data_IF_019420364632
#
_entry.id   IF_019420364632
#
_cell.length_a   1.000
_cell.length_b   1.000
_cell.length_c   1.000
_cell.angle_alpha   90.00
_cell.angle_beta   90.00
_cell.angle_gamma   90.00
#
_symmetry.space_group_name_H-M   'P 1'
#
loop_
_entity.id
_entity.type
_entity.pdbx_description
1 polymer ?
#
# COMPACT_ATOMS: atom_id res chain seq x y z
N UNK A 1 -32.45 92.18 15.28
CA UNK A 1 -32.57 90.88 16.28
C UNK A 1 -32.67 89.75 15.18
N UNK A 2 -31.85 89.19 14.66
CA UNK A 2 -31.45 87.77 13.91
C UNK A 2 -30.64 86.92 14.71
N UNK A 3 -31.53 85.83 15.19
CA UNK A 3 -30.72 84.56 15.27
C UNK A 3 -30.90 83.73 14.40
N UNK A 4 -29.58 83.36 13.23
CA UNK A 4 -29.94 82.14 12.66
C UNK A 4 -28.25 81.26 13.31
N UNK A 5 -29.29 79.97 13.46
CA UNK A 5 -28.42 79.13 14.75
C UNK A 5 -27.95 78.15 13.24
N UNK A 6 -26.50 78.07 13.21
CA UNK A 6 -25.36 76.99 12.81
C UNK A 6 -25.81 75.63 12.93
N UNK A 7 -26.10 74.98 12.23
CA UNK A 7 -26.17 73.34 12.73
C UNK A 7 -25.38 72.71 12.26
N UNK A 8 -24.40 72.90 12.42
CA UNK A 8 -22.71 71.58 12.12
C UNK A 8 -23.54 70.22 12.08
N UNK A 9 -23.81 70.16 10.70
CA UNK A 9 -24.01 68.71 10.07
C UNK A 9 -22.60 68.03 10.56
N UNK A 10 -21.86 67.01 11.63
CA UNK A 10 -20.72 66.28 11.11
C UNK A 10 -21.16 65.25 10.32
N UNK A 11 -21.15 64.92 8.90
CA UNK A 11 -21.08 63.37 8.27
C UNK A 11 -20.31 62.84 8.98
N UNK A 12 -21.04 61.35 9.79
CA UNK A 12 -19.79 60.79 10.14
C UNK A 12 -20.00 59.91 8.49
N UNK A 13 -18.92 60.00 8.00
CA UNK A 13 -18.64 58.69 6.79
C UNK A 13 -18.15 57.53 7.56
N UNK A 14 -19.13 56.49 7.59
CA UNK A 14 -19.28 55.18 8.14
C UNK A 14 -18.24 54.87 6.93
N UNK A 15 -16.94 54.73 7.04
CA UNK A 15 -16.71 54.00 5.89
C UNK A 15 -16.85 51.93 6.39
N UNK A 16 -17.86 51.40 5.74
CA UNK A 16 -17.88 50.48 5.67
C UNK A 16 -16.81 49.64 4.95
N UNK A 17 -15.63 48.93 5.50
CA UNK A 17 -14.76 48.15 5.51
C UNK A 17 -15.84 47.01 5.43
N UNK A 18 -15.93 46.64 4.06
CA UNK A 18 -16.20 45.80 3.11
C UNK A 18 -14.83 44.40 2.84
N UNK A 19 -14.56 44.10 4.38
CA UNK A 19 -14.11 43.06 4.11
C UNK A 19 -14.59 41.50 2.70
N UNK A 20 -14.17 41.96 1.99
CA UNK A 20 -14.78 40.54 0.96
C UNK A 20 -14.35 39.46 1.73
N UNK A 21 -14.88 39.03 2.11
CA UNK A 21 -14.40 37.42 2.29
C UNK A 21 -14.06 36.95 0.79
N UNK A 22 -12.81 36.14 0.58
CA UNK A 22 -12.69 35.81 -0.92
C UNK A 22 -13.04 34.67 -0.64
N UNK A 23 -14.59 34.44 -0.79
CA UNK A 23 -15.25 33.00 -0.68
C UNK A 23 -15.02 32.00 -1.62
N UNK A 24 -14.43 31.29 -1.22
CA UNK A 24 -14.01 29.80 -1.84
C UNK A 24 -15.36 29.47 -2.82
N UNK A 25 -15.14 29.42 -4.11
CA UNK A 25 -16.29 29.24 -4.97
C UNK A 25 -16.25 27.71 -5.87
N UNK A 26 -17.07 26.71 -5.29
CA UNK A 26 -17.29 25.49 -5.78
C UNK A 26 -18.42 25.45 -7.05
N UNK A 27 -17.91 24.70 -8.25
CA UNK A 27 -18.50 24.36 -9.35
C UNK A 27 -18.55 23.15 -9.14
N UNK A 28 -20.07 22.57 -9.34
CA UNK A 28 -20.08 21.27 -9.79
C UNK A 28 -20.62 21.30 -11.69
N UNK A 29 -19.66 20.50 -12.47
CA UNK A 29 -20.37 20.08 -13.60
C UNK A 29 -21.07 18.52 -14.10
N UNK A 30 -22.12 18.53 -13.70
CA UNK A 30 -22.96 17.13 -13.72
C UNK A 30 -22.77 17.19 -15.30
N UNK A 31 -22.95 17.54 -16.53
CA UNK A 31 -22.63 17.93 -17.72
C UNK A 31 -21.93 17.37 -18.42
N UNK A 32 -20.02 17.46 -17.73
CA UNK A 32 -19.08 16.82 -17.80
C UNK A 32 -18.75 15.27 -17.30
N UNK A 33 -18.33 14.28 -18.19
CA UNK A 33 -17.48 13.10 -17.47
C UNK A 33 -16.16 13.58 -17.34
N UNK A 34 -15.57 13.36 -16.16
CA UNK A 34 -14.01 13.28 -16.07
C UNK A 34 -13.61 11.82 -16.14
N UNK A 35 -12.77 11.52 -16.73
CA UNK A 35 -11.68 10.27 -16.88
C UNK A 35 -10.51 9.99 -16.10
N UNK A 36 -10.29 9.24 -15.09
CA UNK A 36 -8.89 9.32 -15.38
C UNK A 36 -8.28 8.23 -15.20
N UNK A 37 -6.94 8.16 -16.45
CA UNK A 37 -6.47 6.38 -16.68
C UNK A 37 -7.53 5.66 -16.95
N UNK A 38 -8.58 6.36 -18.08
CA UNK A 38 -9.29 5.66 -18.90
C UNK A 38 -10.70 5.09 -17.88
N UNK A 39 -10.66 5.27 -16.75
CA UNK A 39 -11.75 5.05 -15.83
C UNK A 39 -12.62 6.07 -15.86
N UNK A 40 -13.79 5.80 -15.41
CA UNK A 40 -15.14 6.97 -15.13
C UNK A 40 -15.47 6.72 -14.09
N UNK A 41 -15.62 5.39 -13.72
CA UNK A 41 -16.75 5.02 -12.40
C UNK A 41 -15.93 5.26 -11.02
N UNK A 42 -16.29 5.21 -10.11
CA UNK A 42 -15.83 5.30 -8.84
C UNK A 42 -15.52 3.37 -8.30
N UNK A 43 -14.14 3.24 -8.29
CA UNK A 43 -13.81 2.10 -7.81
C UNK A 43 -14.11 2.24 -5.91
N UNK A 44 -15.25 1.69 -5.77
CA UNK A 44 -15.52 1.64 -4.56
C UNK A 44 -14.66 0.78 -3.62
N UNK A 45 -14.33 -0.69 -4.39
CA UNK A 45 -13.68 -1.80 -3.68
C UNK A 45 -12.16 -1.30 -3.49
N UNK A 46 -11.40 -0.51 -3.95
CA UNK A 46 -10.25 -0.25 -4.44
C UNK A 46 -9.76 1.35 -3.50
N UNK A 47 -11.10 1.94 -2.97
CA UNK A 47 -11.19 3.39 -2.23
C UNK A 47 -11.69 3.36 -0.96
N UNK A 48 -12.91 2.44 -0.70
CA UNK A 48 -13.18 2.01 0.52
C UNK A 48 -13.06 0.39 0.89
N UNK A 49 -12.01 0.68 1.94
CA UNK A 49 -11.70 -0.03 2.40
C UNK A 49 -11.11 -0.08 3.70
N UNK A 50 -10.95 -1.33 4.38
CA UNK A 50 -10.52 -1.31 6.01
C UNK A 50 -8.83 -2.49 5.87
N UNK A 51 -7.64 -1.95 6.65
CA UNK A 51 -6.64 -2.62 7.04
C UNK A 51 -7.29 -3.44 7.96
N UNK A 52 -6.75 -5.12 7.61
CA UNK A 52 -7.31 -5.93 8.83
C UNK A 52 -7.87 -7.57 7.99
N UNK A 53 -8.00 -8.50 8.45
CA UNK A 53 -9.15 -9.97 8.35
C UNK A 53 -9.95 -9.94 9.20
N UNK A 54 -10.96 -10.82 8.39
CA UNK A 54 -12.21 -11.01 9.06
C UNK A 54 -12.42 -11.94 10.14
N UNK A 55 -11.41 -12.40 11.01
CA UNK A 55 -11.19 -13.42 11.83
C UNK A 55 -11.97 -13.10 12.71
N UNK A 56 -13.03 -12.13 13.23
CA UNK A 56 -13.27 -11.72 14.09
C UNK A 56 -14.88 -12.69 15.18
N UNK A 57 -14.88 -13.20 16.48
CA UNK A 57 -15.60 -14.33 16.61
C UNK A 57 -17.01 -14.29 16.48
N UNK A 58 -17.43 -15.02 16.69
CA UNK A 58 -19.15 -15.09 15.64
C UNK A 58 -20.26 -14.32 15.71
N UNK A 59 -19.80 -13.24 17.32
CA UNK A 59 -21.15 -11.87 17.37
C UNK A 59 -20.66 -11.05 16.74
N UNK A 60 -19.53 -10.95 15.70
CA UNK A 60 -18.87 -10.30 14.21
C UNK A 60 -20.33 -10.44 13.62
N UNK A 61 -21.06 -11.33 13.09
CA UNK A 61 -22.13 -11.59 12.10
C UNK A 61 -23.16 -10.23 11.34
N UNK A 62 -23.31 -9.42 12.87
CA UNK A 62 -24.26 -8.30 12.38
C UNK A 62 -23.46 -7.04 12.40
N UNK A 63 -22.03 -7.46 12.53
CA UNK A 63 -21.11 -5.82 12.67
C UNK A 63 -20.49 -6.69 10.99
N UNK A 64 -20.61 -7.78 10.59
CA UNK A 64 -20.09 -8.02 9.46
C UNK A 64 -20.91 -7.63 8.28
N UNK A 65 -22.39 -7.65 8.30
CA UNK A 65 -23.50 -7.63 7.89
C UNK A 65 -23.33 -6.16 7.41
N UNK A 66 -23.58 -5.42 8.36
CA UNK A 66 -23.22 -3.85 8.89
C UNK A 66 -22.45 -3.20 7.76
N UNK A 67 -21.02 -4.17 8.33
CA UNK A 67 -19.45 -3.36 7.15
C UNK A 67 -19.65 -3.58 5.55
N UNK A 68 -20.51 -5.15 5.26
CA UNK A 68 -19.90 -5.26 4.17
C UNK A 68 -22.04 -4.61 3.21
N UNK A 69 -23.00 -4.57 3.59
CA UNK A 69 -24.27 -4.59 3.32
C UNK A 69 -24.28 -3.12 3.17
N UNK A 70 -24.68 -2.28 4.46
CA UNK A 70 -24.88 -1.20 4.59
C UNK A 70 -23.77 -0.31 4.39
N UNK A 71 -22.51 -0.50 4.53
CA UNK A 71 -21.18 0.26 5.09
C UNK A 71 -20.57 -0.04 3.36
N UNK A 72 -20.70 -1.16 2.81
CA UNK A 72 -20.02 -1.58 1.32
C UNK A 72 -18.52 -1.49 1.43
N UNK A 73 -17.53 -1.67 2.50
CA UNK A 73 -16.40 -1.72 3.27
C UNK A 73 -15.70 -2.91 2.84
N UNK A 74 -14.73 -3.13 2.26
CA UNK A 74 -13.66 -4.08 2.06
C UNK A 74 -12.84 -4.60 3.06
N UNK A 75 -12.11 -5.60 3.25
CA UNK A 75 -10.96 -6.09 3.60
C UNK A 75 -9.94 -6.16 3.11
N UNK A 76 -8.76 -5.45 3.00
CA UNK A 76 -7.79 -5.48 1.65
C UNK A 76 -6.01 -5.68 1.92
N UNK A 77 -6.03 -6.33 3.19
CA UNK A 77 -4.64 -6.07 3.50
C UNK A 77 -4.22 -6.96 4.39
N UNK A 78 -3.43 -8.40 4.83
CA UNK A 78 -3.23 -9.13 5.97
C UNK A 78 -1.28 -9.33 5.11
N UNK A 79 -0.79 -9.80 6.72
CA UNK A 79 0.40 -9.61 7.18
C UNK A 79 0.83 -11.11 7.49
N UNK A 80 0.18 -11.89 6.49
CA UNK A 80 0.91 -13.51 6.55
C UNK A 80 1.47 -13.95 5.18
N UNK A 81 2.34 -12.68 4.40
CA UNK A 81 3.32 -13.41 3.49
C UNK A 81 3.89 -14.72 3.57
N UNK A 82 5.02 -14.72 2.48
CA UNK A 82 5.67 -16.36 2.40
C UNK A 82 6.98 -16.11 3.37
N UNK A 83 7.44 -15.14 3.20
CA UNK A 83 8.85 -14.85 4.39
C UNK A 83 8.60 -15.20 5.46
N UNK A 84 7.29 -14.95 5.19
CA UNK A 84 6.64 -14.93 7.27
C UNK A 84 6.22 -15.95 7.82
N UNK A 85 6.36 -16.95 6.78
CA UNK A 85 5.80 -18.50 6.94
C UNK A 85 7.08 -18.94 7.62
N UNK A 86 6.79 -20.42 8.78
CA UNK A 86 7.73 -20.58 9.85
C UNK A 86 8.12 -22.28 8.71
N UNK A 87 7.74 -22.51 7.35
CA UNK A 87 7.94 -23.39 6.30
C UNK A 87 8.77 -23.13 5.77
N UNK A 88 9.48 -21.63 5.85
CA UNK A 88 10.50 -21.26 5.02
C UNK A 88 11.96 -21.00 5.81
N UNK A 89 12.90 -21.31 4.67
CA UNK A 89 13.09 -22.12 3.29
C UNK A 89 12.52 -23.65 3.70
N UNK A 90 11.62 -24.50 2.45
CA UNK A 90 11.13 -25.33 2.37
C UNK A 90 11.23 -25.69 0.65
N UNK A 91 11.60 -26.36 0.21
CA UNK A 91 10.76 -27.34 -0.96
C UNK A 91 9.34 -27.39 -1.30
N UNK A 92 9.40 -27.03 -2.97
CA UNK A 92 8.28 -26.62 -3.66
C UNK A 92 7.01 -28.38 -2.83
N UNK A 93 7.65 -29.24 -2.47
CA UNK A 93 6.03 -30.70 -2.26
C UNK A 93 5.80 -30.51 -1.15
N UNK A 94 6.80 -29.73 0.39
CA UNK A 94 6.08 -28.86 1.21
C UNK A 94 5.24 -28.30 0.58
N UNK A 95 5.15 -27.01 0.60
CA UNK A 95 5.01 -25.94 0.21
C UNK A 95 3.64 -26.19 -0.61
N UNK A 96 3.48 -26.86 -1.23
CA UNK A 96 2.18 -28.16 -1.56
C UNK A 96 1.13 -28.48 -0.56
N UNK A 97 1.87 -29.24 0.02
CA UNK A 97 1.21 -29.98 1.35
C UNK A 97 0.92 -29.04 2.33
N UNK A 98 1.74 -27.97 2.85
CA UNK A 98 1.42 -26.82 3.52
C UNK A 98 -0.25 -26.03 3.21
N UNK A 99 0.20 -25.52 1.78
CA UNK A 99 -0.63 -24.91 1.31
C UNK A 99 -1.78 -25.55 0.82
N UNK A 100 -2.32 -26.77 1.35
CA UNK A 100 -3.52 -28.04 0.80
C UNK A 100 -3.88 -27.78 2.43
N UNK A 101 -3.31 -28.02 3.65
CA UNK A 101 -3.78 -28.16 4.78
C UNK A 101 -4.52 -26.44 4.91
N UNK A 102 -3.75 -25.58 4.43
CA UNK A 102 -4.51 -24.38 4.33
C UNK A 102 -5.52 -24.25 3.69
N UNK A 103 -5.56 -24.55 2.66
CA UNK A 103 -7.04 -24.36 2.14
C UNK A 103 -7.81 -25.26 2.85
N UNK A 104 -7.92 -26.23 3.22
CA UNK A 104 -8.55 -27.06 3.73
C UNK A 104 -9.47 -26.68 4.62
N UNK A 105 -8.10 -25.87 5.91
CA UNK A 105 -8.43 -25.10 6.97
C UNK A 105 -9.49 -23.97 6.93
N UNK A 106 -9.18 -22.93 5.96
CA UNK A 106 -9.52 -21.97 5.72
C UNK A 106 -10.98 -22.25 4.87
N UNK A 107 -11.25 -23.36 4.11
CA UNK A 107 -12.64 -23.44 3.37
C UNK A 107 -13.50 -24.11 4.03
N UNK A 108 -13.23 -24.51 5.77
CA UNK A 108 -14.02 -25.13 6.56
C UNK A 108 -14.52 -23.16 7.42
N UNK A 109 -14.23 -22.56 7.50
CA UNK A 109 -13.78 -21.61 8.03
C UNK A 109 -14.55 -20.24 6.63
N UNK A 110 -14.77 -20.49 5.83
CA UNK A 110 -15.16 -19.78 4.75
C UNK A 110 -16.56 -20.32 4.02
N UNK A 111 -17.46 -21.19 5.18
CA UNK A 111 -18.90 -21.65 4.66
C UNK A 111 -19.94 -20.46 4.71
N UNK A 112 -19.37 -19.54 5.37
CA UNK A 112 -20.01 -18.38 5.06
C UNK A 112 -20.00 -17.55 3.63
N UNK A 113 -21.20 -17.03 3.28
CA UNK A 113 -20.86 -16.55 1.80
C UNK A 113 -21.13 -14.66 2.07
N UNK A 114 -21.12 -14.27 3.87
CA UNK A 114 -20.46 -12.51 3.66
C UNK A 114 -18.94 -12.48 4.31
N UNK A 115 -18.23 -13.07 4.46
CA UNK A 115 -16.87 -13.94 4.39
C UNK A 115 -16.50 -13.57 3.15
N UNK A 116 -16.80 -14.16 2.08
CA UNK A 116 -16.51 -14.26 1.06
C UNK A 116 -16.57 -13.12 0.14
N UNK A 117 -17.81 -12.02 0.53
CA UNK A 117 -17.79 -10.53 0.10
C UNK A 117 -17.09 -9.69 0.44
N UNK A 118 -16.23 -9.97 2.20
CA UNK A 118 -15.57 -9.15 2.56
C UNK A 118 -14.43 -8.83 2.19
N UNK A 119 -13.87 -9.98 1.44
CA UNK A 119 -12.65 -9.65 0.95
C UNK A 119 -12.12 -9.02 -0.42
N UNK A 120 -11.61 -8.19 -0.18
CA UNK A 120 -11.16 -7.34 -1.55
C UNK A 120 -10.63 -8.37 -2.69
N UNK A 121 -10.86 -8.05 -4.10
CA UNK A 121 -10.56 -8.20 -5.04
C UNK A 121 -8.76 -7.42 -5.43
N UNK A 122 -8.53 -6.12 -4.61
CA UNK A 122 -7.54 -5.59 -4.48
C UNK A 122 -6.82 -6.09 -3.25
N UNK A 123 -7.04 -6.84 -3.10
CA UNK A 123 -6.43 -7.50 -1.44
C UNK A 123 -4.71 -7.59 -1.75
N UNK A 124 -3.94 -6.91 -0.54
CA UNK A 124 -2.66 -6.82 -0.71
C UNK A 124 -2.02 -8.16 0.74
N UNK A 125 -0.99 -8.96 0.14
CA UNK A 125 -0.24 -9.84 0.98
C UNK A 125 1.15 -9.19 1.06
N UNK A 126 1.40 -9.14 2.70
CA UNK A 126 3.12 -8.58 2.50
C UNK A 126 3.52 -9.10 3.84
N UNK A 127 5.06 -9.46 4.00
CA UNK A 127 6.06 -9.87 4.66
C UNK A 127 6.26 -8.99 5.69
N UNK A 128 6.16 -9.62 7.00
CA UNK A 128 6.16 -8.09 8.45
C UNK A 128 8.02 -8.38 8.58
N UNK A 129 8.44 -7.53 8.92
CA UNK A 129 10.06 -7.64 9.39
C UNK A 129 10.57 -8.43 10.62
N UNK A 130 9.28 -8.12 11.87
CA UNK A 130 9.40 -9.47 13.02
C UNK A 130 9.01 -10.75 12.60
N UNK A 131 8.47 -10.92 11.44
CA UNK A 131 8.42 -12.67 11.49
C UNK A 131 9.45 -13.19 10.22
N UNK A 132 10.47 -12.26 9.84
CA UNK A 132 11.03 -12.88 8.21
C UNK A 132 12.29 -13.81 9.04
N UNK A 133 11.78 -15.11 7.96
CA UNK A 133 13.19 -15.84 8.39
C UNK A 133 13.87 -14.98 6.95
N UNK A 134 15.08 -14.73 7.77
CA UNK A 134 15.86 -13.39 7.05
C UNK A 134 16.52 -14.42 5.72
N UNK A 135 16.25 -14.00 4.80
CA UNK A 135 17.21 -14.04 3.34
C UNK A 135 18.62 -13.10 3.79
N UNK A 136 19.49 -14.18 4.05
CA UNK A 136 20.90 -13.35 4.00
C UNK A 136 21.73 -12.78 2.98
N UNK A 137 21.42 -12.72 1.81
CA UNK A 137 21.43 -12.21 0.76
C UNK A 137 22.35 -12.47 -0.45
N UNK A 138 23.25 -13.97 0.07
CA UNK A 138 23.58 -14.32 -1.29
C UNK A 138 22.36 -14.12 -2.16
N UNK A 139 23.05 -14.37 -3.54
CA UNK A 139 22.13 -14.70 -4.49
C UNK A 139 21.07 -15.83 -4.93
N UNK A 140 22.18 -17.03 -4.09
CA UNK A 140 21.18 -18.12 -4.14
C UNK A 140 20.62 -18.42 -2.76
N UNK A 141 20.32 -17.58 -2.02
CA UNK A 141 19.30 -17.77 -0.91
C UNK A 141 18.43 -16.34 -1.36
N UNK A 142 18.58 -15.56 -2.07
CA UNK A 142 17.47 -14.54 -2.39
C UNK A 142 16.62 -15.76 -4.03
N UNK A 143 17.22 -16.14 -4.74
CA UNK A 143 16.76 -17.09 -5.56
C UNK A 143 15.64 -17.87 -4.90
N UNK A 144 16.14 -18.91 -3.87
CA UNK A 144 15.64 -19.52 -2.55
C UNK A 144 14.15 -18.24 -2.05
N UNK A 145 14.39 -17.91 -1.82
CA UNK A 145 13.24 -17.04 -0.96
C UNK A 145 12.13 -16.77 -2.26
N UNK A 146 12.92 -16.14 -3.56
CA UNK A 146 11.63 -15.79 -4.67
C UNK A 146 11.19 -17.10 -5.28
N UNK A 147 11.60 -18.16 -5.27
CA UNK A 147 11.12 -19.44 -5.51
C UNK A 147 10.20 -19.99 -4.69
N UNK A 148 10.23 -19.69 -3.11
CA UNK A 148 9.15 -19.86 -2.16
C UNK A 148 7.91 -19.00 -2.35
N UNK A 149 8.11 -17.93 -2.56
CA UNK A 149 7.28 -17.05 -2.63
C UNK A 149 6.41 -17.09 -3.65
N UNK A 150 6.89 -17.64 -4.79
CA UNK A 150 6.22 -17.97 -6.13
C UNK A 150 5.26 -19.55 -5.70
N UNK A 151 5.61 -20.45 -5.28
CA UNK A 151 5.46 -21.76 -4.64
C UNK A 151 4.28 -21.18 -3.63
N UNK A 152 4.32 -20.25 -2.64
CA UNK A 152 3.31 -19.51 -1.48
C UNK A 152 1.98 -19.32 -2.48
N UNK A 153 2.10 -18.34 -3.48
CA UNK A 153 1.19 -17.97 -4.22
C UNK A 153 0.52 -18.81 -5.26
N UNK A 154 1.13 -19.84 -5.23
CA UNK A 154 0.84 -21.09 -6.15
C UNK A 154 -0.23 -22.02 -5.44
N UNK A 155 0.23 -22.57 -4.28
CA UNK A 155 -0.47 -23.29 -3.73
C UNK A 155 -1.20 -23.14 -2.27
N UNK A 156 -0.95 -21.61 -1.48
CA UNK A 156 -1.85 -21.48 -0.58
C UNK A 156 -3.08 -20.95 -0.93
N UNK A 157 -3.49 -20.40 -2.27
CA UNK A 157 -4.97 -19.90 -2.57
C UNK A 157 -5.24 -20.51 -3.39
N UNK A 158 -6.89 -20.88 -3.61
CA UNK A 158 -7.63 -21.58 -4.37
C UNK A 158 -8.86 -20.42 -4.55
N UNK A 159 -9.24 -20.40 -6.25
CA UNK A 159 -9.85 -20.01 -6.73
C UNK A 159 -11.64 -20.25 -6.35
N UNK A 160 -11.91 -21.41 -5.90
CA UNK A 160 -12.91 -22.46 -5.58
C UNK A 160 -12.89 -22.63 -4.09
N UNK A 161 -12.07 -22.81 -3.87
CA UNK A 161 -11.96 -23.38 -2.30
C UNK A 161 -10.98 -22.53 -1.36
N UNK A 162 -10.92 -21.82 -0.02
CA UNK A 162 -10.45 -21.13 0.98
C UNK A 162 -9.80 -19.77 0.04
N UNK A 163 -8.61 -19.27 0.64
CA UNK A 163 -8.99 -17.50 0.22
C UNK A 163 -8.65 -17.60 -1.34
N UNK A 164 -9.16 -16.94 -2.26
CA UNK A 164 -9.29 -16.33 -3.29
C UNK A 164 -7.34 -15.52 -3.65
N UNK A 165 -6.57 -15.62 -4.45
CA UNK A 165 -5.11 -15.00 -4.72
C UNK A 165 -5.46 -13.76 -4.55
N UNK A 166 -4.35 -12.91 -3.75
CA UNK A 166 -4.47 -11.05 -3.97
C UNK A 166 -4.10 -11.02 -4.78
N UNK A 167 -4.90 -9.59 -5.38
CA UNK A 167 -4.43 -9.02 -6.64
C UNK A 167 -2.67 -8.65 -6.26
N UNK A 168 -2.37 -8.21 -5.32
CA UNK A 168 -0.93 -7.67 -4.78
C UNK A 168 -0.32 -8.24 -3.57
N UNK A 169 1.41 -8.65 -4.42
CA UNK A 169 2.04 -9.03 -3.16
C UNK A 169 3.09 -7.78 -2.71
N UNK A 170 3.16 -7.28 -1.75
CA UNK A 170 3.99 -6.87 -1.34
C UNK A 170 5.29 -7.31 -0.92
N UNK A 171 6.23 -7.00 -1.12
CA UNK A 171 7.24 -7.90 -0.57
C UNK A 171 7.51 -7.78 0.78
N UNK A 172 7.53 -6.43 1.43
CA UNK A 172 8.14 -5.91 2.97
C UNK A 172 7.20 -4.91 3.57
N UNK A 173 6.43 -5.12 4.88
CA UNK A 173 5.89 -4.28 5.32
C UNK A 173 7.13 -2.95 6.05
N UNK A 174 6.77 -1.61 5.80
CA UNK A 174 7.69 -0.40 6.03
C UNK A 174 9.41 -1.31 6.22
N UNK A 175 10.16 -1.60 5.24
CA UNK A 175 11.50 -2.03 5.26
C UNK A 175 12.19 -0.79 5.76
N UNK A 176 12.11 0.33 5.16
CA UNK A 176 13.29 1.21 5.50
C UNK A 176 13.15 2.02 6.31
N UNK A 177 12.52 2.22 6.94
CA UNK A 177 12.22 2.93 8.81
C UNK A 177 12.94 1.31 9.33
N UNK A 178 12.92 0.27 9.28
CA UNK A 178 12.93 -0.99 9.88
C UNK A 178 14.16 -1.30 9.41
N UNK A 179 15.02 -1.01 8.53
CA UNK A 179 15.97 -1.56 8.07
C UNK A 179 17.05 -2.41 8.95
N UNK A 180 17.09 -1.76 10.02
CA UNK A 180 17.92 -2.61 11.17
C UNK A 180 17.52 -3.83 11.86
N UNK A 181 16.33 -4.39 11.81
CA UNK A 181 15.77 -5.75 11.46
C UNK A 181 16.08 -6.53 10.81
N UNK A 182 16.26 -6.20 9.33
CA UNK A 182 16.58 -7.17 8.18
C UNK A 182 18.08 -7.16 8.27
N UNK A 183 19.13 -6.25 8.75
CA UNK A 183 20.76 -6.52 8.94
C UNK A 183 21.12 -7.69 9.38
N UNK A 184 22.21 -8.44 9.03
CA UNK A 184 22.66 -9.84 8.85
C UNK A 184 23.78 -9.72 9.90
N UNK A 185 24.58 -8.15 9.72
CA UNK A 185 25.74 -7.74 10.59
C UNK A 185 25.63 -6.52 11.21
N UNK A 186 26.16 -6.03 11.99
CA UNK A 186 26.06 -4.52 13.20
C UNK A 186 26.96 -3.53 12.19
N UNK A 187 27.53 -4.09 11.41
CA UNK A 187 28.42 -3.16 10.48
C UNK A 187 27.90 -2.53 9.13
N UNK A 188 26.48 -3.33 8.25
CA UNK A 188 25.60 -3.04 7.72
C UNK A 188 25.28 -1.85 7.36
N UNK A 189 24.92 -1.11 6.78
CA UNK A 189 24.83 0.28 6.38
C UNK A 189 23.23 -0.25 6.29
N UNK A 190 22.38 1.50 6.21
CA UNK A 190 20.83 1.50 5.70
C UNK A 190 21.13 1.32 4.07
N UNK A 191 21.84 1.96 3.38
CA UNK A 191 21.97 1.79 1.99
C UNK A 191 21.97 0.65 1.38
N UNK A 192 23.26 -0.11 2.07
CA UNK A 192 23.39 -1.61 1.93
C UNK A 192 22.47 -2.49 1.63
N UNK A 193 21.66 -2.46 3.42
CA UNK A 193 20.33 -3.33 3.74
C UNK A 193 19.43 -2.76 2.48
N UNK A 194 18.76 -1.80 1.82
CA UNK A 194 18.06 -0.82 1.05
C UNK A 194 18.17 -1.99 0.35
N UNK A 195 19.50 -1.48 -0.91
CA UNK A 195 20.16 -2.50 -2.02
C UNK A 195 19.56 -4.01 -1.64
N UNK A 196 19.81 -4.64 -1.13
CA UNK A 196 19.41 -6.13 -0.91
C UNK A 196 18.05 -6.07 -1.09
N UNK A 197 17.40 -5.56 0.20
CA UNK A 197 16.16 -5.59 0.04
C UNK A 197 15.03 -5.80 -1.52
N UNK A 198 15.77 -4.33 -1.86
CA UNK A 198 15.31 -3.92 -3.75
C UNK A 198 16.14 -5.44 -3.97
N UNK A 199 16.66 -5.74 -4.78
CA UNK A 199 16.83 -6.88 -4.94
C UNK A 199 16.51 -8.08 -4.57
N UNK A 200 15.98 -8.28 -3.57
CA UNK A 200 14.95 -9.34 -2.78
C UNK A 200 13.57 -8.72 -3.27
N UNK A 201 13.20 -7.95 -3.64
CA UNK A 201 11.65 -7.51 -3.79
C UNK A 201 12.13 -7.72 -5.65
N UNK A 202 12.75 -7.05 -6.34
CA UNK A 202 12.28 -7.69 -7.72
C UNK A 202 12.99 -9.08 -8.16
N UNK A 203 13.84 -9.90 -7.42
CA UNK A 203 13.97 -11.61 -8.01
C UNK A 203 12.27 -12.35 -7.57
N UNK A 204 11.56 -11.79 -6.16
CA UNK A 204 10.31 -12.21 -5.76
C UNK A 204 8.83 -11.50 -7.13
N UNK A 205 9.12 -10.32 -7.62
CA UNK A 205 8.49 -9.92 -8.69
C UNK A 205 8.80 -11.08 -9.30
N UNK A 206 9.91 -11.06 -9.93
CA UNK A 206 9.89 -11.80 -11.49
C UNK A 206 9.98 -13.35 -10.96
N UNK A 207 9.51 -14.15 -10.00
CA UNK A 207 9.52 -15.77 -9.70
C UNK A 207 7.92 -15.76 -9.76
N UNK A 208 7.08 -14.60 -8.97
CA UNK A 208 5.57 -14.67 -8.54
C UNK A 208 4.70 -14.31 -9.74
N UNK A 209 5.29 -13.35 -10.45
CA UNK A 209 4.50 -13.02 -12.16
C UNK A 209 4.87 -13.81 -12.80
N UNK A 210 5.70 -14.74 -13.19
CA UNK A 210 5.90 -15.86 -13.83
C UNK A 210 5.09 -17.53 -13.64
N UNK A 211 5.24 -17.38 -12.90
CA UNK A 211 4.14 -18.73 -11.93
C UNK A 211 2.83 -18.08 -11.92
N UNK A 212 2.58 -16.74 -11.92
CA UNK A 212 1.00 -16.48 -11.04
C UNK A 212 0.55 -15.09 -11.91
N UNK A 213 1.16 -15.03 -12.89
CA UNK A 213 0.60 -13.83 -13.82
C UNK A 213 -0.62 -12.85 -13.33
N UNK A 214 -1.33 -13.42 -12.69
CA UNK A 214 -2.64 -12.52 -11.93
C UNK A 214 -2.47 -11.62 -11.27
N UNK A 215 -1.45 -12.19 -10.63
CA UNK A 215 -0.65 -11.63 -8.91
C UNK A 215 0.23 -10.41 -9.43
N UNK A 216 -0.16 -9.15 -8.88
CA UNK A 216 1.10 -8.19 -8.90
C UNK A 216 2.36 -7.89 -7.75
N UNK A 217 3.26 -8.17 -8.12
CA UNK A 217 4.35 -7.82 -7.14
C UNK A 217 4.99 -6.76 -7.22
N UNK A 218 5.47 -5.96 -5.75
CA UNK A 218 5.83 -5.00 -6.07
C UNK A 218 6.28 -4.08 -4.34
N UNK A 219 6.88 -2.88 -4.06
CA UNK A 219 7.01 -2.51 -3.06
C UNK A 219 7.19 -0.87 -3.00
N UNK A 220 7.92 -0.61 -1.92
CA UNK A 220 8.57 -1.33 -0.88
C UNK A 220 7.74 -1.17 0.64
N UNK A 221 6.60 -0.55 0.53
CA UNK A 221 5.14 -0.54 1.65
C UNK A 221 6.34 0.57 2.32
N UNK A 222 6.62 1.72 2.06
CA UNK A 222 8.03 2.51 2.48
C UNK A 222 6.69 3.47 3.73
N UNK A 223 7.59 3.58 4.97
CA UNK A 223 6.44 4.23 5.57
C UNK A 223 7.07 5.85 5.99
N UNK A 224 6.80 6.60 5.40
CA UNK A 224 7.20 8.13 6.07
C UNK A 224 8.69 8.43 5.10
N UNK A 225 8.17 8.41 4.00
CA UNK A 225 9.44 8.53 2.92
C UNK A 225 10.54 9.53 2.82
N UNK A 226 9.56 11.09 3.07
CA UNK A 226 10.41 12.35 3.53
C UNK A 226 11.22 12.71 2.84
N UNK A 227 10.99 12.73 1.43
CA UNK A 227 12.39 12.31 0.64
C UNK A 227 12.65 13.76 0.20
N UNK A 228 12.28 14.95 0.89
CA UNK A 228 13.10 16.27 0.80
C UNK A 228 13.84 16.22 1.92
N UNK A 229 14.26 15.60 3.03
CA UNK A 229 15.09 15.80 4.26
C UNK A 229 16.57 15.73 3.62
N UNK A 230 16.98 16.12 4.50
CA UNK A 230 18.60 16.72 4.21
C UNK A 230 19.39 16.56 2.57
N UNK A 231 18.55 17.63 1.68
CA UNK A 231 18.77 17.82 0.33
C UNK A 231 18.66 16.64 -0.62
N UNK A 232 17.23 16.14 -0.27
CA UNK A 232 16.91 14.86 -0.81
C UNK A 232 18.18 13.52 -0.91
N UNK A 233 18.59 13.47 0.30
CA UNK A 233 19.74 12.61 0.35
C UNK A 233 18.71 11.28 1.02
N UNK A 234 17.51 11.68 1.98
CA UNK A 234 16.45 10.25 2.03
C UNK A 234 16.17 9.70 0.99
N UNK A 235 15.46 10.39 -0.02
CA UNK A 235 15.06 9.61 -1.16
C UNK A 235 15.98 8.73 -2.01
N UNK A 236 17.21 9.46 -1.95
CA UNK A 236 18.29 8.78 -2.60
C UNK A 236 18.83 7.73 -2.05
N UNK A 237 18.87 7.75 -0.89
CA UNK A 237 19.45 6.39 0.11
C UNK A 237 18.18 5.35 0.36
N UNK A 238 17.02 5.66 0.20
CA UNK A 238 15.72 4.59 0.05
C UNK A 238 15.09 4.50 -1.04
N UNK A 239 13.97 5.15 -1.45
CA UNK A 239 13.27 4.99 -2.62
C UNK A 239 14.18 4.79 -4.07
N UNK A 240 14.81 5.47 -4.18
CA UNK A 240 15.84 5.66 -5.29
C UNK A 240 16.77 4.18 -5.23
N UNK A 241 17.41 4.29 -4.26
CA UNK A 241 18.53 2.97 -4.03
C UNK A 241 17.66 1.35 -3.91
N UNK A 242 15.95 1.59 -3.67
CA UNK A 242 15.16 0.63 -3.61
C UNK A 242 15.02 0.08 -5.27
N UNK A 243 14.29 1.33 -5.52
CA UNK A 243 13.74 1.21 -7.29
C UNK A 243 14.98 0.31 -7.75
N UNK A 244 15.75 1.07 -7.64
CA UNK A 244 16.90 0.79 -8.46
C UNK A 244 17.96 -0.86 -8.88
N UNK A 245 17.88 -1.47 -7.74
CA UNK A 245 18.27 -2.61 -7.27
C UNK A 245 17.16 -3.50 -7.28
N UNK A 246 15.91 -3.11 -7.12
CA UNK A 246 14.58 -3.94 -7.76
C UNK A 246 14.62 -4.26 -9.05
N UNK A 247 14.87 -3.23 -9.90
CA UNK A 247 14.76 -2.93 -11.38
C UNK A 247 15.75 -3.94 -11.70
N UNK A 248 17.09 -3.73 -11.55
CA UNK A 248 18.44 -4.46 -11.92
C UNK A 248 18.22 -5.82 -11.86
N UNK A 249 17.54 -6.40 -10.62
CA UNK A 249 17.14 -7.40 -10.35
C UNK A 249 16.35 -8.85 -10.83
N UNK A 250 15.44 -7.76 -11.10
CA UNK A 250 13.71 -8.52 -11.95
C UNK A 250 12.93 -7.28 -11.84
N UNK A 251 11.70 -7.16 -11.66
CA UNK A 251 10.74 -6.42 -11.66
C UNK A 251 10.07 -6.12 -10.63
N UNK A 252 9.39 -5.03 -10.95
CA UNK A 252 8.31 -4.49 -9.71
C UNK A 252 7.04 -4.01 -10.68
N UNK A 253 6.24 -4.13 -10.26
CA UNK A 253 4.67 -4.08 -11.01
C UNK A 253 3.95 -3.04 -10.35
N UNK A 254 4.11 -2.87 -9.05
CA UNK A 254 3.50 -1.26 -8.31
C UNK A 254 4.55 -1.03 -7.16
N UNK A 255 4.30 0.42 -6.92
CA UNK A 255 4.49 0.99 -6.07
C UNK A 255 4.04 1.32 -4.62
N UNK A 256 4.50 0.81 -3.58
CA UNK A 256 3.65 1.31 -2.40
C UNK A 256 3.68 2.11 -1.16
N UNK A 257 3.46 2.76 -0.96
CA UNK A 257 4.03 3.74 0.43
C UNK A 257 2.77 3.99 1.62
N UNK A 258 3.10 4.32 2.59
CA UNK A 258 2.01 4.46 3.62
C UNK A 258 2.43 6.16 3.64
N UNK A 259 0.92 6.75 3.68
CA UNK A 259 0.91 8.01 3.87
C UNK A 259 0.37 8.54 4.89
N UNK A 260 1.35 9.11 6.01
CA UNK A 260 0.51 9.86 7.23
C UNK A 260 0.58 10.96 7.66
N UNK A 261 -0.64 11.44 8.26
CA UNK A 261 -0.01 13.12 8.69
C UNK A 261 -0.04 14.16 8.41
N UNK A 262 0.63 14.29 7.16
CA UNK A 262 1.30 15.51 6.08
C UNK A 262 -0.13 16.02 5.43
N UNK A 263 0.03 17.13 5.41
CA UNK A 263 -0.93 18.09 4.37
C UNK A 263 -0.47 17.48 2.86
N UNK A 264 -2.17 17.64 2.19
CA UNK A 264 -2.21 17.23 0.72
C UNK A 264 -1.19 17.39 -0.39
N UNK A 265 -0.59 18.90 -0.75
CA UNK A 265 0.46 18.86 -0.85
C UNK A 265 1.91 18.03 -0.95
N UNK A 266 1.78 18.11 0.37
CA UNK A 266 3.29 17.27 0.77
C UNK A 266 3.21 16.05 -0.01
N UNK A 267 2.41 15.38 0.39
CA UNK A 267 1.64 14.17 -0.26
C UNK A 267 2.14 13.66 -1.69
N UNK A 268 0.85 14.76 -2.93
CA UNK A 268 1.23 14.61 -3.61
C UNK A 268 2.91 15.27 -4.49
N UNK A 269 3.91 15.87 -3.54
CA UNK A 269 5.21 16.22 -3.98
C UNK A 269 5.83 15.03 -3.71
N UNK A 270 5.64 14.11 -3.05
CA UNK A 270 6.30 12.90 -2.60
C UNK A 270 5.94 11.92 -3.68
N UNK A 271 4.93 11.55 -4.28
CA UNK A 271 3.98 11.00 -5.01
C UNK A 271 4.48 11.49 -6.89
N UNK A 272 4.64 12.21 -6.76
CA UNK A 272 4.80 12.73 -8.47
C UNK A 272 6.32 12.67 -8.21
N UNK A 273 7.64 12.56 -7.03
CA UNK A 273 8.56 12.65 -7.24
C UNK A 273 8.94 11.09 -7.84
N UNK A 274 8.48 10.29 -6.94
CA UNK A 274 8.06 9.11 -7.49
C UNK A 274 7.84 8.25 -8.68
N UNK A 275 6.95 9.40 -9.08
CA UNK A 275 6.21 8.89 -10.68
C UNK A 275 7.54 9.17 -11.58
N UNK A 276 7.38 10.79 -11.20
CA UNK A 276 8.87 11.42 -12.17
C UNK A 276 10.01 10.74 -12.35
N UNK A 277 10.41 10.09 -11.26
CA UNK A 277 11.65 9.22 -11.53
C UNK A 277 11.53 7.82 -12.00
N UNK A 278 10.22 7.21 -11.80
CA UNK A 278 10.11 5.87 -12.29
C UNK A 278 9.85 6.17 -13.71
N UNK A 279 9.31 7.44 -14.53
CA UNK A 279 8.72 7.21 -15.96
C UNK A 279 9.92 7.55 -16.67
N UNK A 280 11.12 8.21 -16.25
CA UNK A 280 12.61 8.57 -16.48
C UNK A 280 13.19 7.29 -16.61
N UNK A 281 13.00 6.17 -15.96
CA UNK A 281 13.81 4.91 -15.44
C UNK A 281 13.91 3.92 -16.49
N UNK A 282 11.86 4.20 -16.95
CA UNK A 282 11.95 2.70 -17.37
C UNK A 282 11.84 2.60 -19.13
#
# INVERSE_FOLDING_TARGET
MSWLGSWCALAILAVVLITASDGASVKLDFGSTLYTNGKRDFDRERLVNAHGDFQAPANARALMEYIVEELGVFFGRSNDGPLSQEIFPSNTGQVQSEGQKNIDKVDCDWCDPLRKRMISKERVVVDISSRLNLVQGSNAEINAGANFAADFFKYFFDKNRGYPKPRYAECFNEPMIKWKSFRTSNTETEESVVSRIGKICGRMCTAITTENPEVMAGGPGASSAKPHLSNFANFRKRMKTFLDNAQEAGCINFISEHLYGSGGAVQDANLDLIETYTYRTS
#
